data_IF_275951153310
#
_entry.id   IF_275951153310
#
_cell.length_a   1.000
_cell.length_b   1.000
_cell.length_c   1.000
_cell.angle_alpha   90.00
_cell.angle_beta   90.00
_cell.angle_gamma   90.00
#
_symmetry.space_group_name_H-M   'P 1'
#
loop_
_entity.id
_entity.type
_entity.pdbx_description
1 polymer ?
#
# COMPACT_ATOMS: atom_id res chain seq x y z
N UNK A 1 30.03 21.39 12.90
CA UNK A 1 28.95 21.41 13.28
C UNK A 1 27.90 20.35 13.10
N UNK A 2 27.91 19.00 12.87
CA UNK A 2 26.76 18.06 12.31
C UNK A 2 26.12 17.34 12.73
N UNK A 3 24.83 17.72 13.02
CA UNK A 3 23.89 16.54 13.86
C UNK A 3 22.47 17.08 13.73
N UNK A 4 21.98 17.62 13.07
CA UNK A 4 20.38 17.68 12.78
C UNK A 4 19.72 16.80 11.53
N UNK A 5 18.56 16.33 11.96
CA UNK A 5 18.21 15.35 10.64
C UNK A 5 16.74 15.87 10.16
N UNK A 6 16.88 16.69 9.27
CA UNK A 6 15.79 16.47 7.85
C UNK A 6 15.14 15.64 7.02
N UNK A 7 13.83 15.03 7.42
CA UNK A 7 13.60 13.83 6.64
C UNK A 7 12.18 13.75 6.82
N UNK A 8 11.38 13.59 5.02
CA UNK A 8 9.83 13.81 5.05
C UNK A 8 9.87 12.32 4.89
N UNK A 9 8.40 11.51 5.27
CA UNK A 9 8.19 10.28 4.65
C UNK A 9 6.96 10.70 4.15
N UNK A 10 6.14 10.54 3.46
CA UNK A 10 4.51 10.22 3.02
C UNK A 10 4.55 9.06 2.17
N UNK A 11 3.49 8.45 1.87
CA UNK A 11 2.58 8.13 1.55
C UNK A 11 1.46 8.56 1.25
N UNK A 12 1.30 8.30 -0.59
CA UNK A 12 -0.27 9.14 -0.35
C UNK A 12 -0.48 9.02 -2.13
N UNK A 13 -1.31 10.10 -3.12
CA UNK A 13 -1.65 9.72 -4.27
C UNK A 13 -1.78 11.04 -4.71
N UNK A 14 -1.42 10.85 -5.97
CA UNK A 14 -1.22 12.17 -6.34
C UNK A 14 -2.42 12.60 -7.03
N UNK A 15 -2.83 13.99 -6.98
CA UNK A 15 -3.95 15.17 -7.24
C UNK A 15 -4.01 15.37 -8.46
N UNK A 16 -2.74 15.08 -9.45
CA UNK A 16 -2.32 15.98 -10.36
C UNK A 16 -1.44 14.67 -11.45
N UNK A 17 -1.38 15.23 -12.98
CA UNK A 17 -0.56 14.26 -13.65
C UNK A 17 0.88 15.59 -12.99
N UNK A 18 1.89 14.46 -13.27
CA UNK A 18 3.68 14.81 -12.51
C UNK A 18 3.67 16.21 -13.78
N UNK A 19 4.36 17.59 -13.35
CA UNK A 19 4.70 18.97 -14.01
C UNK A 19 6.05 18.53 -14.10
N UNK A 20 6.36 18.47 -15.39
CA UNK A 20 8.19 18.23 -15.75
C UNK A 20 8.49 19.44 -16.07
N UNK A 21 9.72 20.46 -15.64
CA UNK A 21 9.76 21.28 -16.45
C UNK A 21 11.84 21.12 -16.73
N UNK A 22 12.35 21.25 -18.25
CA UNK A 22 13.33 21.19 -18.46
C UNK A 22 13.91 22.65 -18.31
N UNK A 23 15.37 22.82 -17.71
CA UNK A 23 16.00 23.62 -17.26
C UNK A 23 17.17 23.97 -18.49
N UNK A 24 17.98 25.07 -19.32
CA UNK A 24 18.19 25.63 -20.04
C UNK A 24 19.66 24.66 -19.85
N UNK A 25 20.16 24.53 -18.66
CA UNK A 25 21.04 24.04 -18.18
C UNK A 25 21.12 22.36 -18.68
N UNK A 26 20.23 21.54 -19.44
CA UNK A 26 20.19 19.94 -19.20
C UNK A 26 19.32 19.89 -18.10
N UNK A 27 19.07 20.21 -16.92
CA UNK A 27 18.88 19.47 -15.81
C UNK A 27 17.20 19.22 -16.17
N UNK A 28 16.75 18.25 -15.40
CA UNK A 28 14.97 18.23 -15.49
C UNK A 28 14.51 18.75 -13.99
N UNK A 29 13.67 18.93 -13.86
CA UNK A 29 12.12 18.96 -12.46
C UNK A 29 11.32 18.18 -12.31
N UNK A 30 10.76 17.46 -11.86
CA UNK A 30 8.95 17.19 -11.60
C UNK A 30 8.35 17.66 -10.46
N UNK A 31 7.32 18.11 -10.84
CA UNK A 31 6.66 18.56 -9.59
C UNK A 31 5.48 17.90 -9.40
N UNK A 32 5.32 17.56 -8.49
CA UNK A 32 4.31 16.77 -7.65
C UNK A 32 3.07 17.08 -6.85
N UNK A 33 1.67 16.99 -6.68
CA UNK A 33 0.95 17.03 -6.04
C UNK A 33 0.38 16.45 -4.69
N UNK A 34 0.55 15.76 -3.79
CA UNK A 34 0.63 14.74 -2.99
C UNK A 34 -0.83 14.78 -2.19
N UNK A 35 -1.70 13.79 -1.93
CA UNK A 35 -3.05 13.85 -0.99
C UNK A 35 -2.70 13.06 0.22
N UNK A 36 -2.43 13.45 1.51
CA UNK A 36 -2.86 12.26 2.32
C UNK A 36 -3.96 12.40 3.05
N UNK A 37 -4.56 11.51 3.47
CA UNK A 37 -6.17 11.94 4.39
C UNK A 37 -6.30 11.28 5.87
N UNK A 38 -6.29 11.92 6.55
CA UNK A 38 -6.62 11.53 7.88
C UNK A 38 -7.86 11.41 8.16
N UNK A 39 -8.55 10.71 9.02
CA UNK A 39 -9.82 10.56 9.42
C UNK A 39 -10.37 10.03 10.99
N UNK A 40 -11.34 10.75 11.60
CA UNK A 40 -11.03 10.68 13.00
C UNK A 40 -12.37 10.79 13.39
N UNK A 41 -12.95 10.13 14.81
CA UNK A 41 -14.26 10.63 15.44
C UNK A 41 -14.08 11.72 16.04
N UNK A 42 -15.04 13.09 15.69
CA UNK A 42 -14.94 13.99 16.73
C UNK A 42 -15.64 13.42 18.06
N UNK A 43 -14.93 14.51 19.32
CA UNK A 43 -15.44 13.93 20.86
C UNK A 43 -16.21 14.60 21.00
N UNK A 44 -16.65 15.66 20.77
CA UNK A 44 -18.16 16.53 20.88
C UNK A 44 -19.29 16.08 20.23
N UNK A 45 -19.18 15.67 19.03
CA UNK A 45 -20.37 15.27 18.10
C UNK A 45 -20.86 13.91 17.74
N UNK A 46 -19.54 13.17 18.15
CA UNK A 46 -18.92 11.59 17.61
C UNK A 46 -19.69 11.26 16.31
N UNK A 47 -19.09 12.53 15.36
CA UNK A 47 -19.36 12.42 14.14
C UNK A 47 -17.63 11.52 13.51
N UNK A 48 -17.78 10.91 12.36
CA UNK A 48 -16.94 10.88 11.65
C UNK A 48 -16.15 12.25 10.77
N UNK A 49 -15.18 12.72 10.56
CA UNK A 49 -14.59 13.66 9.68
C UNK A 49 -12.79 13.29 9.16
N UNK A 50 -12.97 13.99 8.14
CA UNK A 50 -11.62 13.59 7.42
C UNK A 50 -11.46 14.54 6.97
N UNK A 51 -9.83 14.89 7.14
CA UNK A 51 -8.93 16.15 6.89
C UNK A 51 -7.75 15.37 5.45
N UNK A 52 -8.05 16.39 4.46
CA UNK A 52 -6.63 15.83 3.72
C UNK A 52 -5.74 16.87 3.29
N UNK A 53 -4.35 16.82 4.03
CA UNK A 53 -3.67 17.46 3.48
C UNK A 53 -3.00 16.93 2.27
N UNK A 54 -2.17 18.22 1.61
CA UNK A 54 -1.76 18.57 0.26
C UNK A 54 -0.45 18.68 0.47
N UNK A 55 0.58 18.17 -0.01
CA UNK A 55 2.24 18.22 -0.16
C UNK A 55 2.76 18.41 -1.58
N UNK A 56 3.49 19.64 -2.01
CA UNK A 56 4.27 19.94 -2.42
C UNK A 56 5.66 19.26 -2.72
N UNK A 57 5.62 18.47 -3.71
CA UNK A 57 7.04 17.42 -3.80
C UNK A 57 7.96 17.95 -5.22
N UNK A 58 9.12 18.44 -4.96
CA UNK A 58 10.34 18.75 -6.16
C UNK A 58 11.23 17.92 -6.30
N UNK A 59 11.40 16.84 -7.50
CA UNK A 59 12.13 16.04 -7.48
C UNK A 59 13.05 16.31 -8.71
N UNK A 60 14.42 16.58 -8.59
CA UNK A 60 15.27 17.24 -8.92
C UNK A 60 16.44 16.21 -9.31
N UNK A 61 16.52 14.86 -8.66
CA UNK A 61 17.22 13.78 -8.98
C UNK A 61 16.78 13.05 -10.26
N UNK A 62 17.56 13.08 -11.51
CA UNK A 62 17.24 12.99 -12.89
C UNK A 62 16.41 11.22 -13.10
N UNK A 63 17.17 10.46 -12.48
CA UNK A 63 16.52 9.33 -12.52
C UNK A 63 15.37 8.82 -11.84
N UNK A 64 15.16 9.74 -10.93
CA UNK A 64 13.61 9.72 -10.36
C UNK A 64 12.86 10.66 -11.26
N UNK A 65 13.18 11.52 -12.36
CA UNK A 65 12.41 12.29 -13.03
C UNK A 65 12.11 10.92 -14.18
N UNK A 66 13.06 10.68 -14.71
CA UNK A 66 12.46 9.63 -15.59
C UNK A 66 11.61 8.68 -15.27
N UNK A 67 11.62 8.23 -14.51
CA UNK A 67 10.72 7.43 -13.65
C UNK A 67 8.81 7.94 -13.08
N UNK A 68 9.54 9.14 -12.73
CA UNK A 68 8.08 9.95 -12.73
C UNK A 68 7.04 10.29 -13.91
N UNK A 69 7.87 10.57 -15.17
CA UNK A 69 8.28 11.31 -16.45
C UNK A 69 7.08 9.80 -16.84
N UNK A 70 7.46 8.57 -17.31
CA UNK A 70 7.09 7.18 -17.52
C UNK A 70 6.35 6.23 -16.75
N UNK A 71 6.28 6.79 -15.98
CA UNK A 71 4.74 5.99 -15.08
C UNK A 71 3.81 6.41 -13.68
N UNK A 72 3.58 7.70 -13.36
CA UNK A 72 3.52 8.60 -12.93
C UNK A 72 2.32 9.24 -13.76
N UNK A 73 0.86 9.34 -12.84
CA UNK A 73 -0.09 9.87 -13.46
C UNK A 73 -0.88 10.16 -12.61
N UNK A 74 -2.24 11.02 -12.74
CA UNK A 74 -2.91 11.44 -11.19
C UNK A 74 -3.49 10.28 -10.96
N UNK A 75 -3.75 10.02 -9.53
CA UNK A 75 -4.22 8.89 -8.76
C UNK A 75 -3.07 7.91 -8.18
N UNK A 76 -1.99 8.29 -8.97
CA UNK A 76 -0.60 7.08 -8.49
C UNK A 76 -0.62 7.19 -7.12
N UNK A 77 -0.54 5.66 -6.75
CA UNK A 77 -0.45 5.94 -5.27
C UNK A 77 1.63 5.71 -4.68
N UNK A 78 1.84 6.16 -4.15
CA UNK A 78 3.83 6.77 -4.09
C UNK A 78 4.22 6.65 -2.68
N UNK A 79 5.01 6.39 -2.49
CA UNK A 79 5.84 6.42 -1.35
C UNK A 79 7.03 7.49 -1.36
N UNK A 80 7.18 8.14 -0.39
CA UNK A 80 8.29 9.88 -1.13
C UNK A 80 8.81 9.92 0.20
N UNK A 81 10.41 9.69 -0.11
CA UNK A 81 11.35 10.27 1.29
C UNK A 81 12.07 11.21 0.55
N UNK A 82 11.98 12.43 1.35
CA UNK A 82 12.25 14.09 0.98
C UNK A 82 13.22 14.48 2.89
N UNK A 83 13.69 15.63 1.78
CA UNK A 83 13.62 16.93 3.02
C UNK A 83 13.21 18.11 3.14
N UNK A 84 12.57 18.61 4.21
CA UNK A 84 11.51 20.12 3.81
C UNK A 84 12.64 20.88 3.56
N UNK A 85 12.35 22.04 2.41
CA UNK A 85 12.72 22.94 1.71
C UNK A 85 11.79 24.40 1.84
N UNK A 86 11.82 25.56 2.70
CA UNK A 86 11.48 26.79 2.39
C UNK A 86 11.90 27.72 1.55
N UNK A 87 11.78 28.04 0.41
CA UNK A 87 12.27 29.23 -0.18
C UNK A 87 10.81 30.31 -0.08
N UNK A 88 12.27 31.69 -0.37
CA UNK A 88 11.75 32.93 -0.20
C UNK A 88 11.76 33.13 -1.97
N UNK A 89 10.27 33.52 -1.73
CA UNK A 89 10.16 34.65 -3.54
C UNK A 89 9.91 35.98 -3.36
N UNK A 90 9.59 36.26 -4.23
CA UNK A 90 8.92 37.73 -4.33
C UNK A 90 7.82 37.51 -5.20
N UNK A 91 6.46 38.10 -4.62
CA UNK A 91 5.14 38.23 -5.65
C UNK A 91 5.39 39.49 -7.04
N UNK A 92 4.64 39.73 -8.19
CA UNK A 92 4.52 40.57 -8.82
C UNK A 92 4.69 42.17 -8.61
N UNK A 93 4.25 41.72 -6.50
CA UNK A 93 4.46 43.41 -6.21
C UNK A 93 5.03 43.68 -4.98
N UNK A 94 6.40 42.93 -5.67
CA UNK A 94 7.41 42.90 -4.74
C UNK A 94 7.34 42.58 -3.26
N UNK A 95 6.18 41.68 -2.51
CA UNK A 95 5.70 41.38 -1.34
C UNK A 95 6.76 39.69 -1.63
N UNK A 96 7.66 39.72 -0.38
CA UNK A 96 7.66 38.25 0.56
C UNK A 96 6.98 37.61 0.49
N UNK A 97 7.32 35.79 -0.26
CA UNK A 97 6.31 34.95 -0.01
C UNK A 97 7.36 33.91 0.29
N UNK A 98 6.63 32.68 1.15
CA UNK A 98 7.67 31.56 1.23
C UNK A 98 6.58 30.76 0.70
N UNK A 99 6.96 29.55 0.60
CA UNK A 99 6.91 28.12 -0.46
C UNK A 99 7.59 27.11 0.37
N UNK A 100 7.12 26.44 0.97
CA UNK A 100 7.74 25.23 1.44
C UNK A 100 7.57 24.01 1.05
N UNK A 101 8.28 22.75 0.53
CA UNK A 101 8.01 22.03 -0.38
C UNK A 101 9.36 20.83 -0.04
N UNK A 102 8.81 19.95 0.15
CA UNK A 102 9.49 18.20 0.01
C UNK A 102 10.08 18.48 -1.27
N UNK A 103 11.79 17.87 -1.23
CA UNK A 103 12.77 18.11 -1.75
C UNK A 103 13.46 17.23 -2.12
N UNK A 104 13.72 16.26 -2.90
CA UNK A 104 14.25 15.13 -3.50
C UNK A 104 15.29 15.67 -4.34
N UNK A 105 16.87 15.55 -4.09
CA UNK A 105 18.38 15.50 -4.57
C UNK A 105 18.98 14.92 -4.06
N UNK A 106 19.74 14.92 -5.14
CA UNK A 106 20.83 13.55 -5.22
C UNK A 106 20.49 12.19 -4.26
N UNK A 107 21.48 11.21 -3.58
CA UNK A 107 21.57 10.09 -3.53
C UNK A 107 20.11 10.36 -2.09
N UNK A 108 19.82 11.45 -1.65
CA UNK A 108 18.93 11.78 0.06
C UNK A 108 17.51 11.35 -0.40
N UNK A 109 16.82 11.38 -1.80
CA UNK A 109 15.74 11.24 -2.05
C UNK A 109 15.26 9.37 -2.72
N UNK A 110 13.80 9.30 -2.17
CA UNK A 110 13.35 7.98 -2.40
C UNK A 110 12.24 8.00 -2.95
N UNK A 111 11.49 7.17 -4.07
CA UNK A 111 10.40 7.48 -4.72
C UNK A 111 9.92 6.42 -5.00
N UNK A 112 8.97 5.55 -4.38
CA UNK A 112 8.52 4.18 -4.75
C UNK A 112 7.04 4.02 -5.20
N UNK A 113 6.95 3.81 -6.46
CA UNK A 113 5.37 3.12 -6.86
C UNK A 113 4.97 2.64 -5.77
N UNK A 114 3.27 2.62 -5.61
CA UNK A 114 2.93 1.34 -4.48
C UNK A 114 1.94 0.87 -5.31
N UNK A 115 1.58 1.50 -6.28
CA UNK A 115 0.36 0.82 -7.18
C UNK A 115 1.07 -0.55 -7.71
N UNK A 116 -0.02 -1.49 -7.36
CA UNK A 116 0.51 -2.69 -8.03
C UNK A 116 0.92 -2.74 -9.56
N UNK A 117 1.41 -3.02 -10.21
CA UNK A 117 1.61 -3.70 -11.54
C UNK A 117 0.06 -3.86 -11.99
N UNK A 118 -0.16 -2.73 -12.94
CA UNK A 118 -1.09 -2.97 -14.01
C UNK A 118 -0.82 -3.97 -14.91
N UNK A 119 -0.73 -4.91 -14.32
CA UNK A 119 -1.10 -6.36 -15.35
C UNK A 119 -2.21 -6.29 -15.81
N UNK A 120 -2.20 -6.57 -17.48
CA UNK A 120 -3.67 -6.73 -18.01
C UNK A 120 -4.49 -7.45 -17.67
N UNK A 121 -5.60 -6.84 -17.40
CA UNK A 121 -6.37 -7.31 -16.82
C UNK A 121 -8.29 -5.92 -16.66
N UNK A 122 -8.19 -6.70 -18.49
CA UNK A 122 -9.67 -5.20 -18.21
C UNK A 122 -9.83 -5.56 -20.31
N UNK A 123 -10.06 -6.82 -20.45
CA UNK A 123 -10.23 -7.07 -22.02
C UNK A 123 -11.68 -7.70 -22.13
N UNK A 124 -12.53 -6.66 -22.29
CA UNK A 124 -14.20 -7.23 -22.11
C UNK A 124 -14.15 -8.20 -23.78
N UNK A 125 -14.76 -9.16 -23.26
CA UNK A 125 -15.15 -10.73 -23.88
C UNK A 125 -15.93 -11.68 -23.28
N UNK A 126 -17.69 -10.65 -23.34
CA UNK A 126 -18.77 -11.68 -23.80
C UNK A 126 -18.61 -13.16 -23.76
N UNK A 127 -18.93 -13.99 -22.92
CA UNK A 127 -19.41 -15.39 -22.87
C UNK A 127 -21.03 -15.64 -22.77
N UNK A 128 -21.75 -15.69 -23.81
CA UNK A 128 -23.25 -15.85 -23.87
C UNK A 128 -23.82 -16.88 -22.84
N UNK A 129 -24.50 -16.63 -22.87
CA UNK A 129 -25.99 -17.34 -22.20
C UNK A 129 -26.88 -17.31 -23.10
N UNK A 130 -27.24 -18.81 -23.83
CA UNK A 130 -28.12 -19.46 -24.68
C UNK A 130 -27.36 -20.88 -24.39
N UNK A 131 -28.82 -21.43 -23.75
CA UNK A 131 -30.13 -21.19 -24.17
C UNK A 131 -30.20 -22.48 -24.85
N UNK A 132 -30.48 -24.08 -24.61
CA UNK A 132 -30.64 -25.41 -25.97
C UNK A 132 -30.86 -26.29 -25.13
N UNK A 133 -31.96 -26.78 -25.44
CA UNK A 133 -33.53 -27.56 -24.89
C UNK A 133 -32.77 -29.02 -26.47
N UNK A 134 -33.06 -30.06 -25.96
CA UNK A 134 -32.57 -31.22 -26.42
C UNK A 134 -32.30 -32.57 -25.70
N UNK A 135 -33.45 -33.44 -25.76
CA UNK A 135 -33.55 -34.76 -26.18
C UNK A 135 -33.65 -35.59 -24.99
N UNK A 136 -34.15 -36.25 -24.26
CA UNK A 136 -33.77 -37.53 -23.73
C UNK A 136 -33.47 -39.14 -24.95
N UNK A 137 -32.88 -39.71 -23.62
CA UNK A 137 -33.22 -41.22 -24.09
C UNK A 137 -32.93 -42.25 -22.83
N UNK A 138 -33.86 -42.62 -22.20
CA UNK A 138 -34.27 -44.21 -21.48
C UNK A 138 -34.15 -44.96 -21.98
N UNK A 139 -32.90 -46.00 -21.38
CA UNK A 139 -33.02 -47.53 -21.49
C UNK A 139 -32.44 -48.20 -20.65
N UNK A 140 -32.73 -48.70 -19.54
CA UNK A 140 -32.58 -49.64 -18.72
C UNK A 140 -31.57 -50.83 -18.75
N UNK A 141 -30.80 -51.38 -17.63
CA UNK A 141 -30.02 -52.41 -18.17
C UNK A 141 -29.22 -52.98 -16.68
N UNK A 142 -29.73 -53.77 -16.01
CA UNK A 142 -29.22 -53.84 -14.28
C UNK A 142 -28.24 -55.20 -14.32
N UNK A 143 -27.42 -55.32 -13.76
CA UNK A 143 -27.56 -56.90 -12.98
C UNK A 143 -26.53 -57.24 -11.71
N UNK A 144 -26.90 -57.31 -10.25
CA UNK A 144 -26.24 -57.73 -9.27
C UNK A 144 -24.99 -58.62 -9.30
N UNK A 145 -24.11 -58.90 -8.47
CA UNK A 145 -23.39 -59.81 -7.93
C UNK A 145 -22.02 -59.67 -8.09
N UNK A 146 -21.18 -59.83 -7.00
CA UNK A 146 -19.98 -60.71 -6.21
C UNK A 146 -18.59 -60.16 -6.56
N UNK A 147 -17.94 -60.34 -5.42
CA UNK A 147 -16.63 -60.70 -5.03
C UNK A 147 -15.67 -59.60 -4.40
N UNK A 148 -15.37 -59.63 -3.19
CA UNK A 148 -14.56 -60.30 -2.30
C UNK A 148 -13.12 -60.39 -2.80
N UNK A 149 -12.16 -59.37 -1.70
CA UNK A 149 -11.05 -59.74 -1.87
C UNK A 149 -10.76 -59.24 -0.23
N UNK A 150 -10.80 -59.94 0.97
CA UNK A 150 -10.06 -59.44 2.18
C UNK A 150 -8.32 -59.62 2.34
N UNK A 151 -7.69 -59.08 3.27
CA UNK A 151 -6.54 -59.95 4.13
C UNK A 151 -5.06 -58.82 3.38
N UNK A 152 -4.63 -58.81 4.18
CA UNK A 152 -3.66 -58.49 5.66
C UNK A 152 -3.71 -57.11 6.36
N UNK A 153 -3.60 -57.26 7.25
CA UNK A 153 -3.01 -57.97 8.34
C UNK A 153 -2.26 -56.50 9.54
N UNK A 154 -2.13 -55.79 10.57
CA UNK A 154 -1.98 -56.66 11.59
C UNK A 154 -0.77 -55.88 12.34
N UNK A 155 -0.76 -55.18 13.74
CA UNK A 155 -1.55 -55.88 14.81
C UNK A 155 -0.85 -54.42 15.83
N UNK A 156 -2.25 -54.27 17.05
CA UNK A 156 -1.80 -53.43 17.92
C UNK A 156 -0.59 -53.34 18.84
N UNK A 157 -0.70 -52.19 20.07
CA UNK A 157 -0.37 -52.19 20.95
C UNK A 157 0.48 -50.87 21.76
N UNK A 158 0.02 -49.96 22.82
CA UNK A 158 -0.79 -50.54 23.53
C UNK A 158 0.08 -49.38 24.80
N UNK A 159 -0.19 -48.58 25.40
CA UNK A 159 0.45 -47.78 26.99
C UNK A 159 0.15 -46.33 27.13
N UNK A 160 -0.61 -46.44 28.28
CA UNK A 160 -1.12 -45.49 29.08
C UNK A 160 0.14 -44.88 29.99
N UNK A 161 0.15 -43.97 30.30
CA UNK A 161 1.03 -43.13 30.87
C UNK A 161 0.30 -41.76 31.87
N UNK A 162 0.13 -41.30 33.07
CA UNK A 162 -0.25 -40.60 33.20
C UNK A 162 0.52 -39.27 34.47
N UNK A 163 0.73 -38.12 34.15
CA UNK A 163 1.48 -37.19 35.08
C UNK A 163 1.25 -35.76 34.90
N UNK A 164 0.45 -35.02 35.03
CA UNK A 164 0.70 -34.49 36.67
C UNK A 164 1.65 -33.19 36.11
N UNK A 165 0.79 -32.07 36.79
CA UNK A 165 1.51 -30.87 36.47
C UNK A 165 0.97 -29.18 36.58
N UNK A 166 0.24 -28.69 37.58
CA UNK A 166 -0.21 -27.49 37.72
C UNK A 166 0.62 -25.81 37.82
N UNK A 167 0.12 -24.81 37.61
CA UNK A 167 0.65 -23.11 37.84
C UNK A 167 0.55 -22.71 36.44
N UNK A 168 -0.03 -21.78 36.80
CA UNK A 168 -0.17 -20.51 37.06
C UNK A 168 0.44 -19.18 36.13
N UNK A 169 0.18 -18.35 36.04
CA UNK A 169 -0.56 -17.27 36.29
C UNK A 169 0.40 -16.23 35.53
N UNK A 170 -0.38 -14.88 35.31
CA UNK A 170 -0.51 -13.75 34.42
C UNK A 170 0.79 -12.93 35.18
N UNK A 171 1.42 -12.53 34.09
CA UNK A 171 2.65 -11.36 33.73
C UNK A 171 2.64 -10.56 32.81
N UNK A 172 1.85 -9.74 32.67
CA UNK A 172 1.77 -8.86 31.43
C UNK A 172 1.46 -7.08 32.23
N UNK A 173 0.79 -7.13 33.93
CA UNK A 173 0.86 -6.22 34.48
C UNK A 173 2.03 -4.89 34.84
N UNK A 174 3.38 -5.20 34.64
CA UNK A 174 4.13 -4.45 35.65
C UNK A 174 5.33 -3.70 34.59
N UNK A 175 4.19 -3.32 32.93
CA UNK A 175 4.95 -2.13 32.16
C UNK A 175 4.04 -0.95 32.28
N UNK A 176 3.44 -0.77 33.38
CA UNK A 176 2.70 0.68 33.55
C UNK A 176 3.13 1.65 34.01
N UNK A 177 4.19 1.34 35.19
CA UNK A 177 4.91 2.07 36.21
C UNK A 177 6.15 2.88 36.31
N UNK A 178 6.56 3.14 35.04
CA UNK A 178 7.72 4.13 34.92
C UNK A 178 7.84 5.38 33.70
N UNK A 179 6.88 5.89 34.00
CA UNK A 179 7.35 7.36 32.96
C UNK A 179 7.38 8.16 33.69
N UNK A 180 8.96 8.93 34.28
CA UNK A 180 9.21 10.09 34.64
C UNK A 180 8.65 11.63 34.02
N UNK A 181 7.78 12.32 34.42
CA UNK A 181 7.78 13.65 34.42
C UNK A 181 9.41 14.34 34.03
#
# INVERSE_FOLDING_TARGET
MAGSLNKVMLIGNLGADPEIRSFQNGGKVANLRIATSETWKDRNTGERQERTEWHTVAIFSEGLVGVVERFLRKGSKVYIEGQLQTRKWQDQSGNDRYSTEVVLRGMNGTLTMLDGAQGGGGGGGGGQRSGGSGGGWNQGGGNESGGSWGQTGGGAAGGAGARGGSGGGSNYDDLDDDIPF
#
